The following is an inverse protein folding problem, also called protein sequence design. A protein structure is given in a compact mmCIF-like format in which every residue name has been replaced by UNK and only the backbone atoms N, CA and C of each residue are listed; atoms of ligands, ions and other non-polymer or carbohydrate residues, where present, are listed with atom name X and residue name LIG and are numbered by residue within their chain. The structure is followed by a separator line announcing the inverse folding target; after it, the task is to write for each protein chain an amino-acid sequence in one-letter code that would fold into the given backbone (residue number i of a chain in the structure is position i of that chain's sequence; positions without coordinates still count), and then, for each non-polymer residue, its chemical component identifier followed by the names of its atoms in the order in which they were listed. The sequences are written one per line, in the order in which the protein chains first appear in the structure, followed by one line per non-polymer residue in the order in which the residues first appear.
data_IF_785153134011
#
_entry.id   IF_785153134011
#
_cell.length_a   1.000
_cell.length_b   1.000
_cell.length_c   1.000
_cell.angle_alpha   90.00
_cell.angle_beta   90.00
_cell.angle_gamma   90.00
#
_symmetry.space_group_name_H-M   'P 1'
#
loop_
_entity.id
_entity.type
_entity.pdbx_description
1 polymer ?
#
# COMPACT_ATOMS: atom_id res chain seq x y z
N UNK A 1 3.51 -30.94 -22.92
CA UNK A 1 3.99 -29.33 -21.62
C UNK A 1 4.84 -30.38 -21.13
N UNK A 2 6.14 -29.76 -21.07
CA UNK A 2 7.06 -30.18 -19.91
C UNK A 2 6.57 -30.04 -18.89
N UNK A 3 6.51 -31.34 -17.74
CA UNK A 3 6.47 -31.24 -16.59
C UNK A 3 7.35 -31.01 -15.67
N UNK A 4 7.89 -29.28 -15.66
CA UNK A 4 8.96 -28.78 -15.30
C UNK A 4 9.21 -29.62 -13.68
N UNK A 5 9.95 -30.91 -13.73
CA UNK A 5 10.67 -31.10 -12.42
C UNK A 5 11.37 -30.20 -11.04
N UNK A 6 10.95 -30.33 -10.09
CA UNK A 6 11.83 -29.40 -8.97
C UNK A 6 13.18 -30.53 -8.86
N UNK A 7 13.53 -29.03 -8.26
CA UNK A 7 15.34 -29.73 -8.37
C UNK A 7 16.03 -30.25 -7.06
N UNK A 8 16.57 -31.28 -6.72
CA UNK A 8 16.27 -32.21 -5.69
C UNK A 8 16.81 -31.16 -4.57
N UNK A 9 17.98 -30.30 -5.10
CA UNK A 9 18.62 -29.39 -4.02
C UNK A 9 17.43 -28.79 -3.59
N UNK A 10 16.65 -28.02 -4.46
CA UNK A 10 15.95 -26.92 -4.10
C UNK A 10 14.66 -27.71 -3.06
N UNK A 11 14.39 -28.59 -3.20
CA UNK A 11 13.45 -29.41 -2.21
C UNK A 11 14.37 -29.68 -0.85
N UNK A 12 15.88 -30.32 -1.32
CA UNK A 12 16.53 -30.52 -0.05
C UNK A 12 17.06 -29.00 0.62
N UNK A 13 16.52 -28.08 0.29
CA UNK A 13 16.86 -26.50 0.68
C UNK A 13 15.43 -25.89 1.94
N UNK A 14 14.27 -26.65 1.00
CA UNK A 14 12.57 -26.48 2.12
C UNK A 14 13.09 -27.25 3.35
N UNK A 15 12.93 -28.57 3.33
CA UNK A 15 13.77 -29.50 4.29
C UNK A 15 14.42 -29.23 5.30
N UNK A 16 15.83 -28.36 4.99
CA UNK A 16 16.68 -27.68 5.43
C UNK A 16 15.76 -26.83 6.45
N UNK A 17 15.22 -25.36 5.75
CA UNK A 17 14.61 -24.66 6.66
C UNK A 17 13.90 -24.92 6.92
N UNK A 18 13.04 -26.28 7.28
CA UNK A 18 11.82 -26.12 7.45
C UNK A 18 12.22 -27.02 9.52
N UNK A 19 13.54 -27.71 9.13
CA UNK A 19 14.40 -28.50 10.19
C UNK A 19 14.97 -27.79 10.96
N UNK A 20 15.36 -26.77 10.58
CA UNK A 20 16.22 -25.66 11.47
C UNK A 20 17.59 -25.62 11.03
N UNK A 21 17.98 -26.51 10.64
CA UNK A 21 19.37 -27.31 10.33
C UNK A 21 20.41 -25.78 9.14
N UNK A 22 20.06 -24.54 9.75
CA UNK A 22 21.39 -23.43 9.09
C UNK A 22 22.31 -23.43 8.45
N UNK A 23 22.96 -24.67 9.18
CA UNK A 23 24.36 -24.58 8.52
C UNK A 23 24.09 -25.77 6.72
N UNK A 24 23.12 -26.66 7.26
CA UNK A 24 22.74 -27.19 5.79
C UNK A 24 22.20 -26.13 4.83
N UNK A 25 21.39 -25.56 5.42
CA UNK A 25 20.85 -23.93 4.33
C UNK A 25 21.73 -23.81 3.56
N UNK A 26 23.13 -23.15 4.61
CA UNK A 26 23.95 -22.43 3.75
C UNK A 26 25.12 -23.52 3.10
N UNK A 27 25.20 -24.29 3.28
CA UNK A 27 25.73 -25.94 2.14
C UNK A 27 24.80 -25.71 1.05
N UNK A 28 23.99 -25.73 0.77
CA UNK A 28 23.05 -26.16 -0.30
C UNK A 28 22.77 -24.27 -0.62
N UNK A 29 23.31 -23.72 -0.62
CA UNK A 29 22.98 -22.28 -1.04
C UNK A 29 24.50 -21.88 -1.89
N UNK A 30 25.70 -22.38 -0.89
CA UNK A 30 26.90 -21.53 -1.35
C UNK A 30 27.42 -22.71 -1.78
N UNK A 31 27.33 -24.11 -2.23
CA UNK A 31 28.32 -25.07 -2.38
C UNK A 31 27.34 -25.59 -3.74
N UNK A 32 25.95 -25.81 -3.81
CA UNK A 32 25.06 -26.50 -4.57
C UNK A 32 24.05 -25.57 -5.28
N UNK A 33 23.95 -24.27 -4.91
CA UNK A 33 23.67 -23.69 -6.17
C UNK A 33 21.65 -23.85 -6.05
N UNK A 34 21.66 -23.85 -4.81
CA UNK A 34 20.22 -24.24 -4.29
C UNK A 34 19.40 -22.70 -4.35
N UNK A 35 18.63 -22.46 -5.17
CA UNK A 35 17.63 -21.41 -5.38
C UNK A 35 16.60 -20.47 -3.96
N UNK A 36 17.25 -19.99 -3.79
CA UNK A 36 16.72 -18.66 -2.46
C UNK A 36 15.25 -18.24 -2.74
N UNK A 37 15.05 -17.88 -3.74
CA UNK A 37 13.59 -17.68 -4.39
C UNK A 37 12.94 -18.93 -4.58
N UNK A 38 12.56 -20.29 -4.52
CA UNK A 38 12.25 -21.24 -4.75
C UNK A 38 11.29 -21.32 -4.15
N UNK A 39 9.69 -21.66 -4.84
CA UNK A 39 8.76 -21.59 -4.42
C UNK A 39 8.00 -22.93 -5.18
N UNK A 40 7.45 -23.78 -4.91
CA UNK A 40 6.77 -25.59 -4.35
C UNK A 40 5.62 -25.16 -5.64
N UNK A 41 5.72 -25.73 -6.73
CA UNK A 41 4.83 -25.83 -7.88
C UNK A 41 3.71 -26.22 -7.61
N UNK A 42 3.38 -27.05 -6.76
CA UNK A 42 2.30 -27.28 -6.00
C UNK A 42 1.08 -26.51 -5.40
N UNK A 43 1.74 -25.63 -4.32
CA UNK A 43 1.51 -25.31 -3.35
C UNK A 43 1.95 -23.58 -3.38
N UNK A 44 2.73 -23.29 -3.94
CA UNK A 44 3.35 -21.82 -3.87
C UNK A 44 4.00 -21.74 -2.86
N UNK A 45 4.17 -22.37 -2.11
CA UNK A 45 5.39 -21.90 -0.58
C UNK A 45 6.60 -22.40 -1.01
N UNK A 46 7.14 -20.83 -0.51
CA UNK A 46 8.81 -20.57 -0.22
C UNK A 46 9.60 -21.49 0.74
N UNK A 47 10.70 -20.80 0.25
CA UNK A 47 12.09 -21.56 1.33
C UNK A 47 11.30 -20.60 2.63
N UNK A 48 11.08 -19.29 2.25
CA UNK A 48 11.04 -18.38 3.49
C UNK A 48 9.83 -18.33 4.23
N UNK A 49 8.78 -18.61 3.62
CA UNK A 49 7.60 -18.67 4.58
C UNK A 49 7.74 -20.24 5.31
N UNK A 50 8.49 -21.19 5.07
CA UNK A 50 8.84 -22.55 5.71
C UNK A 50 9.52 -22.15 7.05
N UNK A 51 10.77 -21.35 6.54
CA UNK A 51 11.84 -21.05 8.39
C UNK A 51 10.49 -20.30 9.22
N UNK A 52 9.74 -19.32 8.74
CA UNK A 52 9.24 -18.21 9.14
C UNK A 52 7.84 -18.80 9.88
N UNK A 53 6.92 -19.36 9.24
CA UNK A 53 6.93 -20.64 10.03
C UNK A 53 6.94 -21.79 11.03
N UNK A 54 8.20 -22.28 10.81
CA UNK A 54 8.80 -22.80 11.70
C UNK A 54 9.46 -22.35 12.93
N UNK A 55 9.56 -20.81 12.58
CA UNK A 55 10.47 -19.47 13.96
C UNK A 55 11.65 -19.40 13.53
N UNK A 56 12.67 -20.20 12.72
CA UNK A 56 13.62 -20.55 12.87
C UNK A 56 14.98 -18.80 12.22
N UNK A 57 14.76 -17.85 13.03
CA UNK A 57 14.71 -17.13 12.84
C UNK A 57 16.31 -16.54 12.14
N UNK A 58 17.07 -17.11 12.54
CA UNK A 58 18.46 -17.16 12.12
C UNK A 58 18.71 -17.89 10.45
N UNK A 59 18.25 -18.69 9.80
CA UNK A 59 17.74 -19.28 9.05
C UNK A 59 16.97 -17.72 8.40
N UNK A 60 15.50 -17.30 8.95
CA UNK A 60 15.05 -15.82 8.04
C UNK A 60 15.75 -14.78 7.81
N UNK A 61 16.62 -14.64 8.70
CA UNK A 61 17.82 -13.71 8.37
C UNK A 61 18.95 -13.76 7.63
N UNK A 62 19.05 -15.02 7.18
CA UNK A 62 20.01 -14.97 6.38
C UNK A 62 19.59 -15.30 5.01
N UNK A 63 18.34 -16.25 5.18
CA UNK A 63 17.60 -15.95 3.61
C UNK A 63 16.87 -14.33 3.28
N UNK A 64 16.96 -13.91 3.83
CA UNK A 64 16.64 -12.33 3.51
C UNK A 64 18.20 -11.70 3.24
N UNK A 65 18.80 -11.27 3.98
CA UNK A 65 20.19 -11.22 3.49
C UNK A 65 20.83 -11.56 2.01
N UNK A 66 20.51 -13.01 1.69
CA UNK A 66 20.80 -13.72 0.06
C UNK A 66 19.74 -12.91 -1.03
N UNK A 67 18.68 -12.18 -0.72
CA UNK A 67 17.60 -11.54 -0.62
C UNK A 67 16.50 -12.73 -1.36
N UNK A 68 15.93 -13.34 -0.97
CA UNK A 68 14.75 -14.04 -0.83
C UNK A 68 13.52 -13.14 -0.96
N UNK A 69 12.69 -13.40 -1.46
CA UNK A 69 11.39 -12.13 -1.38
C UNK A 69 11.11 -12.24 -0.12
N UNK A 70 10.57 -11.23 0.24
CA UNK A 70 9.77 -10.97 1.60
C UNK A 70 8.08 -11.37 1.36
N UNK A 71 8.07 -10.83 0.11
CA UNK A 71 6.75 -10.31 -0.17
C UNK A 71 5.77 -11.19 -0.74
N UNK A 72 6.60 -12.68 -1.34
CA UNK A 72 6.08 -13.06 -1.95
C UNK A 72 4.69 -14.35 -1.22
N UNK A 73 4.08 -14.64 -2.08
CA UNK A 73 2.60 -15.24 -2.03
C UNK A 73 2.25 -16.40 -2.43
N UNK A 74 1.57 -17.52 -1.45
CA UNK A 74 1.41 -18.87 -1.89
C UNK A 74 0.35 -18.66 -2.57
N UNK A 75 -0.02 -19.95 -2.78
CA UNK A 75 -1.56 -20.10 -3.39
C UNK A 75 -2.49 -19.58 -3.00
N UNK A 76 -2.69 -19.69 -1.45
CA UNK A 76 -3.13 -19.28 -0.59
C UNK A 76 -3.68 -17.63 -0.24
N UNK A 77 -2.87 -17.15 -0.75
CA UNK A 77 -2.44 -15.69 -0.55
C UNK A 77 -1.86 -15.24 0.49
N UNK A 78 -0.95 -16.37 1.28
CA UNK A 78 -0.13 -16.36 2.37
C UNK A 78 1.24 -16.09 2.11
N UNK A 79 1.90 -14.53 2.66
CA UNK A 79 3.00 -14.45 3.00
C UNK A 79 4.16 -14.80 4.02
N UNK A 80 5.31 -15.23 4.04
CA UNK A 80 5.78 -15.72 5.06
C UNK A 80 5.60 -14.89 6.94
N UNK A 81 5.43 -13.54 6.65
CA UNK A 81 4.33 -13.25 8.19
C UNK A 81 3.30 -13.54 8.38
N UNK A 82 2.67 -13.61 7.30
CA UNK A 82 1.44 -14.78 7.96
C UNK A 82 1.46 -16.32 8.47
N UNK A 83 2.41 -16.77 7.77
CA UNK A 83 2.66 -18.42 8.37
C UNK A 83 3.30 -18.00 9.98
N UNK A 84 4.38 -16.89 9.89
CA UNK A 84 4.88 -16.88 11.19
C UNK A 84 3.86 -16.61 12.42
N UNK A 85 2.83 -15.18 12.14
CA UNK A 85 2.02 -14.80 12.82
C UNK A 85 0.47 -16.54 13.33
N UNK A 86 0.41 -17.05 12.52
CA UNK A 86 -0.41 -18.50 12.58
C UNK A 86 0.25 -19.21 13.90
N UNK A 87 1.55 -19.31 13.98
CA UNK A 87 2.48 -19.89 14.44
C UNK A 87 3.67 -19.08 15.64
N UNK A 88 2.70 -18.24 16.11
CA UNK A 88 2.72 -17.03 17.12
C UNK A 88 4.43 -17.25 17.11
N UNK A 89 5.22 -16.96 16.10
CA UNK A 89 6.91 -16.81 15.96
C UNK A 89 7.09 -15.38 15.71
N UNK A 90 7.10 -14.67 17.11
CA UNK A 90 7.14 -12.88 16.97
C UNK A 90 8.77 -12.76 16.91
N UNK A 91 9.38 -13.47 16.73
CA UNK A 91 10.54 -12.80 16.89
C UNK A 91 11.16 -12.78 14.65
N UNK A 92 10.61 -13.80 14.19
CA UNK A 92 10.38 -13.75 12.91
C UNK A 92 9.39 -12.87 12.36
N UNK A 93 8.35 -12.39 12.58
CA UNK A 93 7.97 -11.22 12.40
C UNK A 93 8.20 -9.94 12.78
N UNK A 94 8.93 -9.89 13.41
CA UNK A 94 10.20 -8.33 13.57
C UNK A 94 10.45 -8.00 12.87
N UNK A 95 11.58 -9.15 12.59
CA UNK A 95 12.77 -9.33 11.29
C UNK A 95 11.89 -9.42 9.65
N UNK A 96 10.87 -10.11 9.53
CA UNK A 96 9.90 -9.48 8.56
C UNK A 96 9.68 -8.13 8.39
N UNK A 97 8.82 -7.72 9.47
CA UNK A 97 7.83 -6.94 9.49
C UNK A 97 9.22 -5.21 9.60
N UNK A 98 10.61 -5.59 9.88
CA UNK A 98 11.69 -4.88 9.66
C UNK A 98 12.32 -4.75 8.59
N UNK A 99 12.31 -5.55 7.17
CA UNK A 99 13.00 -5.96 6.48
C UNK A 99 11.86 -5.46 5.57
N UNK A 100 10.45 -5.45 6.26
CA UNK A 100 9.72 -4.90 4.47
C UNK A 100 9.62 -3.04 4.76
N UNK A 101 9.43 -2.77 6.20
CA UNK A 101 9.62 -1.20 6.33
C UNK A 101 10.62 -0.51 5.67
N UNK A 102 11.88 -1.34 6.05
CA UNK A 102 13.36 -1.06 5.40
C UNK A 102 13.31 -1.13 3.75
N UNK A 103 12.60 -2.15 3.20
CA UNK A 103 13.06 -1.98 1.60
C UNK A 103 11.88 -1.18 0.86
N UNK A 104 10.70 -1.03 1.91
CA UNK A 104 9.42 -0.06 0.98
C UNK A 104 10.39 1.60 1.23
N UNK A 105 11.32 2.15 2.25
CA UNK A 105 11.90 3.12 2.50
C UNK A 105 13.39 3.50 1.55
N UNK A 106 13.70 2.39 1.34
CA UNK A 106 14.47 2.27 0.21
C UNK A 106 14.37 2.44 -1.41
N UNK A 107 13.22 2.10 -1.37
CA UNK A 107 12.49 2.27 -2.75
C UNK A 107 12.14 3.45 -2.93
N UNK A 108 11.12 4.23 -2.05
CA UNK A 108 11.28 5.52 -1.73
C UNK A 108 12.00 6.19 -1.80
N UNK A 109 13.42 6.14 -1.14
CA UNK A 109 14.54 7.19 -1.11
C UNK A 109 15.28 6.73 -2.59
N UNK A 110 15.27 5.83 -3.08
CA UNK A 110 15.81 5.40 -4.67
C UNK A 110 15.25 6.25 -5.59
N UNK A 111 13.46 6.13 -5.77
CA UNK A 111 13.17 7.11 -6.20
C UNK A 111 12.99 8.35 -6.42
N UNK A 112 13.06 8.63 -5.14
CA UNK A 112 13.61 10.20 -5.24
C UNK A 112 14.95 10.60 -5.73
N UNK A 113 15.97 9.57 -5.67
CA UNK A 113 16.98 9.96 -6.20
C UNK A 113 17.20 9.93 -8.00
N UNK A 114 16.14 9.77 -8.70
CA UNK A 114 16.05 9.62 -10.19
C UNK A 114 16.48 11.22 -10.66
N UNK A 115 15.63 11.98 -9.44
CA UNK A 115 15.31 13.18 -10.49
C UNK A 115 16.63 14.73 -9.73
N UNK A 116 17.15 14.04 -9.20
CA UNK A 116 18.19 15.13 -8.83
C UNK A 116 19.40 15.24 -8.34
N UNK A 117 20.31 15.28 -9.53
CA UNK A 117 21.59 15.68 -9.62
C UNK A 117 22.25 16.79 -8.72
N UNK A 118 22.50 15.71 -7.39
CA UNK A 118 23.24 17.09 -6.77
C UNK A 118 23.61 16.12 -5.30
N UNK A 119 24.89 16.29 -4.86
CA UNK A 119 25.93 15.79 -4.16
C UNK A 119 25.34 15.35 -2.77
N UNK A 120 25.33 14.70 -1.92
CA UNK A 120 25.28 14.76 -0.74
C UNK A 120 26.57 13.96 -0.30
N UNK A 121 26.92 14.80 0.53
CA UNK A 121 28.33 14.57 1.04
C UNK A 121 27.75 14.35 2.53
N UNK A 122 28.51 13.30 3.11
CA UNK A 122 28.37 12.85 4.34
C UNK A 122 27.58 11.99 5.02
N UNK A 123 27.41 11.10 5.17
CA UNK A 123 26.41 9.57 6.06
C UNK A 123 27.64 9.33 6.78
N UNK A 124 27.87 9.85 7.97
CA UNK A 124 28.87 9.36 9.10
C UNK A 124 27.55 9.31 9.75
N UNK A 125 27.37 7.86 10.19
CA UNK A 125 27.01 6.89 11.23
C UNK A 125 25.42 7.57 11.53
N UNK A 126 24.61 6.64 11.39
CA UNK A 126 22.97 7.21 11.51
C UNK A 126 22.62 5.54 12.56
N UNK A 127 22.99 5.90 13.83
CA UNK A 127 22.44 4.79 14.80
C UNK A 127 21.50 4.28 15.09
N UNK A 128 20.70 4.00 14.22
CA UNK A 128 18.99 3.40 14.31
C UNK A 128 18.46 2.96 15.41
N UNK A 129 19.55 2.57 16.54
CA UNK A 129 18.62 2.08 17.89
C UNK A 129 18.36 2.98 18.43
N UNK A 130 18.36 4.27 18.87
CA UNK A 130 18.26 5.08 19.56
C UNK A 130 16.90 5.92 19.37
N UNK A 131 16.14 5.60 17.97
CA UNK A 131 15.13 6.05 17.70
C UNK A 131 13.61 5.63 17.96
N UNK A 132 13.74 4.19 17.81
CA UNK A 132 12.39 3.31 18.27
C UNK A 132 12.61 3.81 20.05
N UNK A 133 12.77 3.93 21.17
CA UNK A 133 12.82 3.52 22.47
C UNK A 133 11.49 5.11 22.68
N UNK A 134 11.25 5.74 21.96
CA UNK A 134 10.61 7.07 22.10
C UNK A 134 9.30 7.53 21.97
N UNK A 135 8.97 6.61 21.29
CA UNK A 135 7.12 7.16 20.09
C UNK A 135 6.23 6.01 19.69
N UNK A 136 6.22 5.35 21.19
CA UNK A 136 4.98 4.19 21.21
C UNK A 136 3.94 5.19 21.88
N UNK A 137 3.75 6.20 22.95
CA UNK A 137 2.33 7.09 23.61
C UNK A 137 1.80 8.46 23.17
N UNK A 138 2.47 8.87 21.80
CA UNK A 138 2.00 10.18 20.97
C UNK A 138 1.67 10.34 19.92
N UNK A 139 2.31 8.86 19.04
CA UNK A 139 2.14 8.99 17.40
C UNK A 139 1.42 9.55 16.57
N UNK A 140 -0.33 9.25 17.04
CA UNK A 140 -1.36 9.34 16.44
C UNK A 140 -1.94 11.13 16.12
N UNK A 141 -1.70 11.45 17.35
CA UNK A 141 -2.53 12.70 17.47
C UNK A 141 -1.35 13.95 16.52
N UNK A 142 0.17 13.53 17.26
CA UNK A 142 1.34 14.10 16.26
C UNK A 142 1.33 14.39 14.67
N UNK A 143 0.70 12.41 14.26
CA UNK A 143 0.63 12.11 12.97
C UNK A 143 -0.36 13.04 12.08
N UNK A 144 -1.38 12.80 12.98
CA UNK A 144 -2.87 13.54 12.33
C UNK A 144 -2.40 15.09 12.06
N UNK A 145 -1.77 15.87 13.40
CA UNK A 145 -1.58 17.37 13.46
C UNK A 145 -0.48 17.75 12.09
N UNK A 146 0.05 16.70 11.97
CA UNK A 146 1.21 17.36 11.42
C UNK A 146 0.53 17.04 9.63
N UNK A 147 -0.10 16.39 9.16
CA UNK A 147 -0.98 15.81 8.23
C UNK A 147 -1.58 17.13 7.45
N UNK A 148 -2.91 17.43 8.88
CA UNK A 148 -3.58 18.57 8.94
C UNK A 148 -3.21 20.19 8.80
N UNK A 149 -1.07 19.68 9.00
CA UNK A 149 -0.84 21.25 8.78
C UNK A 149 -0.19 20.99 7.66
N UNK A 150 -0.56 20.08 6.67
CA UNK A 150 0.30 19.86 4.98
C UNK A 150 -0.14 21.19 3.79
N UNK A 151 0.52 21.84 3.46
CA UNK A 151 -0.41 23.10 2.94
C UNK A 151 -0.51 22.15 1.28
N UNK A 152 -1.31 21.97 0.55
CA UNK A 152 -2.09 21.71 -0.48
C UNK A 152 -1.84 22.60 -1.86
N UNK A 153 -1.57 22.30 -3.06
CA UNK A 153 -1.69 23.27 -4.15
C UNK A 153 -2.22 22.79 -5.13
N UNK A 154 -3.15 22.64 -5.97
CA UNK A 154 -3.49 22.21 -7.49
C UNK A 154 -2.23 22.70 -8.36
N UNK A 155 -2.35 22.02 -9.07
CA UNK A 155 -1.37 22.23 -10.29
C UNK A 155 -1.65 22.98 -11.42
N UNK A 156 -1.27 24.09 -12.24
CA UNK A 156 -1.67 25.13 -12.72
C UNK A 156 -3.22 24.61 -13.64
N UNK A 157 -2.79 23.46 -14.02
CA UNK A 157 -3.82 23.06 -15.03
C UNK A 157 -4.68 21.93 -14.14
N UNK A 158 -4.76 21.59 -12.99
CA UNK A 158 -5.76 20.92 -12.20
C UNK A 158 -5.97 19.63 -11.98
N UNK A 159 -4.95 19.11 -12.13
CA UNK A 159 -4.48 17.64 -12.80
C UNK A 159 -3.94 16.64 -11.83
N UNK A 160 -3.26 17.59 -10.96
CA UNK A 160 -2.26 17.39 -9.93
C UNK A 160 -2.85 18.34 -8.44
N UNK A 161 -3.15 17.44 -7.25
CA UNK A 161 -2.76 18.02 -5.87
C UNK A 161 -1.56 17.92 -5.36
N UNK A 162 -0.52 18.50 -4.89
CA UNK A 162 0.69 18.10 -4.45
C UNK A 162 0.29 18.98 -2.82
N UNK A 163 1.24 18.02 -2.16
CA UNK A 163 1.78 18.54 -0.82
C UNK A 163 2.95 19.67 -1.34
N UNK A 164 3.07 20.79 -0.81
CA UNK A 164 3.89 21.81 -0.57
C UNK A 164 5.02 21.67 0.16
N UNK A 165 4.92 20.76 1.09
CA UNK A 165 5.91 20.84 2.20
C UNK A 165 6.88 19.34 1.81
N UNK A 166 6.73 18.47 1.10
CA UNK A 166 6.84 17.39 1.40
C UNK A 166 7.41 16.70 -0.84
N UNK A 167 6.29 17.93 -1.46
CA UNK A 167 6.29 18.16 -2.73
C UNK A 167 6.26 16.69 -3.70
N UNK A 168 5.34 16.13 -2.68
CA UNK A 168 4.98 14.67 -3.37
C UNK A 168 3.29 15.09 -3.71
N UNK A 169 3.13 14.25 -4.83
CA UNK A 169 1.90 14.44 -5.03
C UNK A 169 0.97 13.32 -4.28
N UNK A 170 -0.28 14.00 -4.11
CA UNK A 170 -1.34 13.24 -3.50
C UNK A 170 -2.46 12.85 -3.80
N UNK A 171 -2.69 13.55 -5.25
CA UNK A 171 -3.82 12.70 -6.15
C UNK A 171 -3.15 13.54 -7.51
N UNK A 172 -4.29 12.21 -8.44
CA UNK A 172 -3.51 12.19 -9.83
C UNK A 172 -4.80 12.37 -10.75
N UNK A 173 -4.79 12.46 -11.52
CA UNK A 173 -5.96 12.83 -13.01
C UNK A 173 -6.22 11.76 -13.37
N UNK A 174 -4.91 10.98 -13.63
CA UNK A 174 -4.74 9.33 -14.03
C UNK A 174 -5.35 8.24 -13.04
N UNK A 175 -5.55 8.63 -11.84
CA UNK A 175 -6.78 8.18 -11.17
C UNK A 175 -8.45 8.28 -11.86
N UNK A 176 -9.06 8.67 -12.82
CA UNK A 176 -9.88 8.94 -13.40
C UNK A 176 -10.65 7.97 -13.89
N UNK A 177 -10.13 6.51 -14.83
CA UNK A 177 -10.56 5.50 -15.15
C UNK A 177 -11.06 4.68 -13.93
N UNK A 178 -10.31 4.63 -12.96
CA UNK A 178 -10.54 3.78 -12.02
C UNK A 178 -12.14 4.54 -10.74
N UNK A 179 -11.95 5.75 -10.70
CA UNK A 179 -12.72 6.13 -10.10
C UNK A 179 -13.94 6.33 -11.12
N UNK A 180 -13.83 6.34 -12.21
CA UNK A 180 -15.65 6.14 -12.96
C UNK A 180 -15.91 4.48 -13.07
N UNK A 181 -15.29 3.83 -12.78
CA UNK A 181 -15.15 2.32 -12.80
C UNK A 181 -15.98 1.87 -11.20
N UNK A 182 -15.29 2.64 -9.99
CA UNK A 182 -15.92 2.66 -9.28
C UNK A 182 -16.97 3.39 -8.00
N UNK A 183 -17.72 4.32 -8.99
CA UNK A 183 -18.38 5.16 -9.14
C UNK A 183 -19.82 4.27 -9.98
N UNK A 184 -19.50 3.71 -10.85
CA UNK A 184 -20.48 2.64 -11.76
C UNK A 184 -20.60 1.32 -10.43
N UNK A 185 -19.83 1.25 -10.35
CA UNK A 185 -19.75 -0.03 -8.92
C UNK A 185 -20.90 0.60 -7.86
N UNK A 186 -20.57 1.14 -7.37
CA UNK A 186 -21.43 1.49 -5.87
C UNK A 186 -22.72 2.16 -6.23
N UNK A 187 -23.18 2.92 -7.66
CA UNK A 187 -24.36 3.67 -7.87
C UNK A 187 -24.65 2.30 -8.12
N UNK A 188 -24.44 0.80 -9.01
CA UNK A 188 -25.21 -0.28 -9.13
C UNK A 188 -25.36 -1.47 -8.19
N UNK A 189 -24.27 -1.27 -7.55
CA UNK A 189 -23.96 -2.63 -6.73
C UNK A 189 -25.12 -3.34 -6.37
N UNK A 190 -26.67 -2.94 -6.34
CA UNK A 190 -27.55 -3.39 -5.41
C UNK A 190 -28.59 -3.58 -7.08
N UNK A 191 -28.00 -3.44 -8.02
CA UNK A 191 -29.02 -4.01 -9.35
C UNK A 191 -29.16 -5.49 -9.44
N UNK A 192 -29.03 -6.65 -8.28
CA UNK A 192 -29.64 -8.22 -8.20
C UNK A 192 -30.70 -8.03 -8.50
N UNK A 193 -31.47 -7.39 -8.12
CA UNK A 193 -32.82 -7.85 -8.84
C UNK A 193 -33.53 -6.21 -9.63
N UNK A 194 -33.39 -6.38 -11.27
CA UNK A 194 -33.72 -5.76 -12.19
C UNK A 194 -35.78 -4.74 -11.88
N UNK A 195 -36.25 -5.74 -11.11
CA UNK A 195 -37.48 -5.37 -10.92
C UNK A 195 -37.34 -3.73 -9.47
N UNK A 196 -36.67 -3.58 -8.94
CA UNK A 196 -36.64 -2.19 -7.79
C UNK A 196 -35.65 -1.11 -8.75
N UNK A 197 -36.75 -0.11 -8.89
CA UNK A 197 -36.14 1.10 -8.94
C UNK A 197 -36.16 1.72 -7.17
N UNK A 198 -34.32 1.74 -6.93
CA UNK A 198 -33.90 1.84 -5.58
C UNK A 198 -33.27 3.12 -5.70
N UNK A 199 -33.89 4.42 -5.04
CA UNK A 199 -33.07 5.82 -4.61
C UNK A 199 -31.78 5.17 -4.38
N UNK A 200 -30.84 6.06 -5.31
CA UNK A 200 -29.23 6.09 -4.78
C UNK A 200 -28.82 7.22 -4.00
N UNK A 201 -28.57 6.95 -2.79
CA UNK A 201 -28.12 7.47 -2.31
C UNK A 201 -26.36 7.24 -1.77
N UNK A 202 -25.84 8.48 -2.03
CA UNK A 202 -24.41 8.38 -1.57
C UNK A 202 -23.41 8.93 -0.52
N UNK A 203 -22.34 8.64 0.26
CA UNK A 203 -21.87 9.33 0.86
C UNK A 203 -20.46 9.25 0.56
N UNK A 204 -19.64 10.34 0.04
CA UNK A 204 -18.17 10.36 -0.33
C UNK A 204 -17.42 10.93 0.78
N UNK A 205 -16.86 10.05 1.43
CA UNK A 205 -16.04 10.89 2.67
C UNK A 205 -14.09 10.78 2.17
N UNK A 206 -13.65 11.55 1.95
CA UNK A 206 -12.32 11.43 0.96
C UNK A 206 -11.66 13.15 0.85
N UNK A 207 -10.46 12.96 0.10
CA UNK A 207 -9.85 14.11 0.70
C UNK A 207 -9.27 13.36 -1.43
N UNK A 208 -9.35 15.21 -1.79
CA UNK A 208 -8.52 14.78 -3.47
C UNK A 208 -9.13 16.30 -4.15
N UNK A 209 -9.01 15.59 -5.57
CA UNK A 209 -9.35 16.29 -6.96
C UNK A 209 -11.03 16.72 -6.85
N UNK A 210 -11.85 15.47 -6.07
CA UNK A 210 -13.17 15.76 -6.37
C UNK A 210 -13.47 14.39 -7.58
N UNK A 211 -12.55 13.77 -8.49
CA UNK A 211 -12.85 12.71 -9.50
C UNK A 211 -14.13 12.22 -9.29
N UNK A 212 -14.38 11.12 -8.32
CA UNK A 212 -15.10 10.45 -8.01
C UNK A 212 -16.36 11.19 -7.70
N UNK A 213 -16.52 12.22 -6.96
CA UNK A 213 -17.49 13.08 -7.04
C UNK A 213 -18.59 13.81 -8.25
N UNK A 214 -17.84 13.89 -9.39
CA UNK A 214 -18.11 13.81 -10.50
C UNK A 214 -18.24 12.85 -11.50
N UNK A 215 -17.58 11.56 -10.73
CA UNK A 215 -18.44 10.53 -11.33
C UNK A 215 -19.77 9.94 -11.18
N UNK A 216 -19.51 9.83 -9.84
CA UNK A 216 -20.87 9.73 -9.14
C UNK A 216 -22.33 10.22 -9.39
N UNK A 217 -21.95 11.78 -9.72
CA UNK A 217 -23.21 12.57 -10.00
C UNK A 217 -23.45 12.62 -11.15
N UNK A 218 -23.05 11.66 -12.14
CA UNK A 218 -23.24 11.27 -13.62
C UNK A 218 -24.24 10.28 -13.73
N UNK A 219 -24.47 9.45 -12.78
CA UNK A 219 -25.32 8.58 -12.42
C UNK A 219 -26.48 8.94 -11.77
N UNK A 220 -26.71 10.53 -11.54
CA UNK A 220 -27.85 11.31 -10.47
C UNK A 220 -28.74 10.54 -9.52
N UNK A 221 -27.58 10.84 -8.20
CA UNK A 221 -28.02 10.41 -6.91
C UNK A 221 -28.81 10.81 -6.77
N UNK A 222 -30.22 10.06 -5.86
CA UNK A 222 -31.39 11.22 -4.89
C UNK A 222 -30.40 11.95 -4.09
N UNK A 223 -29.54 11.43 -3.31
CA UNK A 223 -28.38 12.34 -2.31
C UNK A 223 -27.00 12.15 -2.60
N UNK A 224 -26.51 13.32 -2.45
CA UNK A 224 -24.91 12.89 -2.70
C UNK A 224 -24.36 14.07 -1.43
N UNK A 225 -23.78 13.04 -0.41
CA UNK A 225 -23.16 14.09 0.64
C UNK A 225 -21.78 13.82 0.24
N UNK A 226 -21.08 14.78 0.36
CA UNK A 226 -19.46 14.91 0.77
C UNK A 226 -18.51 15.12 1.59
N UNK A 227 -17.78 14.98 1.97
CA UNK A 227 -17.16 15.31 2.85
C UNK A 227 -15.51 15.09 2.99
N UNK A 228 -14.65 16.53 3.03
CA UNK A 228 -13.18 16.37 2.82
C UNK A 228 -12.56 16.57 3.71
N UNK A 229 -11.73 15.82 4.02
CA UNK A 229 -11.03 15.85 4.90
C UNK A 229 -9.66 16.50 4.99
N UNK A 230 -9.56 17.49 4.58
CA UNK A 230 -8.47 18.68 4.58
C UNK A 230 -8.89 20.14 4.13
N UNK A 231 -9.00 21.03 4.89
CA UNK A 231 -9.32 22.43 5.01
C UNK A 231 -8.95 23.17 3.15
N UNK A 232 -7.66 22.73 3.03
CA UNK A 232 -7.41 23.18 1.95
C UNK A 232 -7.71 22.48 0.26
N UNK A 233 -8.67 21.27 0.58
CA UNK A 233 -9.09 21.18 -0.83
C UNK A 233 -10.19 21.92 -0.59
N UNK A 234 -10.46 22.75 -1.65
CA UNK A 234 -11.37 23.89 -1.53
C UNK A 234 -12.09 23.04 -2.74
N UNK A 235 -13.47 23.48 -2.35
CA UNK A 235 -14.37 23.16 -3.38
C UNK A 235 -14.25 24.15 -4.72
N UNK A 236 -14.36 23.93 -5.38
CA UNK A 236 -14.10 25.07 -6.66
C UNK A 236 -15.37 25.96 -6.92
N UNK A 237 -15.31 26.97 -6.60
CA UNK A 237 -16.60 27.92 -6.39
C UNK A 237 -15.80 28.90 -7.41
N UNK A 238 -16.16 28.68 -8.59
CA UNK A 238 -15.78 30.28 -9.49
C UNK A 238 -14.45 30.12 -10.58
N UNK A 239 -14.97 29.86 -11.60
CA UNK A 239 -13.47 29.97 -12.41
C UNK A 239 -13.93 29.97 -14.21
N UNK A 240 -14.89 29.27 -14.64
CA UNK A 240 -15.09 29.19 -16.14
C UNK A 240 -17.06 28.91 -15.82
N UNK A 241 -17.83 29.65 -17.04
CA UNK A 241 -19.31 29.99 -16.46
C UNK A 241 -19.69 28.45 -17.23
N UNK A 242 -20.65 27.61 -16.10
CA UNK A 242 -21.50 27.16 -16.38
C UNK A 242 -23.09 27.84 -16.12
N UNK A 243 -23.57 27.64 -17.33
CA UNK A 243 -25.23 28.59 -17.47
C UNK A 243 -25.93 27.70 -15.98
N UNK A 244 -25.83 27.64 -14.72
CA UNK A 244 -26.44 26.89 -14.02
C UNK A 244 -26.45 27.96 -12.54
N UNK A 245 -27.95 28.68 -12.73
CA UNK A 245 -28.39 29.49 -11.52
C UNK A 245 -28.08 28.46 -10.47
N UNK A 246 -27.16 28.99 -9.58
CA UNK A 246 -27.50 28.21 -7.82
C UNK A 246 -28.26 28.83 -7.31
N UNK A 247 -29.65 28.93 -7.92
CA UNK A 247 -30.59 29.31 -7.11
C UNK A 247 -31.93 27.93 -7.47
N UNK A 248 -32.30 27.48 -8.24
CA UNK A 248 -33.22 26.24 -8.36
C UNK A 248 -33.46 25.03 -9.18
N UNK A 249 -31.95 24.37 -9.08
CA UNK A 249 -32.38 23.12 -9.94
C UNK A 249 -31.68 21.98 -8.82
N UNK A 250 -31.03 21.84 -7.84
CA UNK A 250 -30.49 20.57 -7.46
C UNK A 250 -30.26 21.00 -5.98
N UNK A 251 -31.47 19.68 -5.14
CA UNK A 251 -31.67 20.32 -3.65
C UNK A 251 -30.87 18.97 -2.79
N UNK A 252 -29.61 18.16 -3.99
CA UNK A 252 -29.49 17.09 -2.77
C UNK A 252 -28.11 17.17 -2.61
N UNK A 253 -27.23 17.97 -2.97
CA UNK A 253 -25.89 18.11 -2.61
C UNK A 253 -25.56 19.02 -1.48
N UNK A 254 -24.85 18.45 -0.40
CA UNK A 254 -24.74 19.52 1.07
C UNK A 254 -23.41 18.73 1.46
N UNK A 255 -22.53 19.72 1.22
CA UNK A 255 -20.80 19.68 1.62
C UNK A 255 -21.01 20.05 3.40
N UNK A 256 -19.87 19.45 4.39
CA UNK A 256 -20.14 19.61 5.76
C UNK A 256 -18.45 19.50 5.79
N UNK A 257 -18.39 20.31 6.15
CA UNK A 257 -16.87 20.93 6.79
C UNK A 257 -16.64 19.69 8.41
N UNK A 258 -15.55 19.10 8.69
CA UNK A 258 -15.31 18.58 10.18
C UNK A 258 -13.91 19.77 10.36
N UNK A 259 -14.35 20.63 11.32
CA UNK A 259 -13.75 21.80 12.13
C UNK A 259 -13.04 21.66 13.38
#
# INVERSE_FOLDING_TARGET
MYEVQPRQVDIALVIACHDGNFEEVKRLVEDEDADICYQDFKTGMSVLMVAAGAGHTDIVNYLLSEGAPWNAVDRSYLCAGDYAARNKQQDCIDILMNHAVMSELLLCIAVNKSDEGESFKNVDSMDLTTTVNTRANNSSEALNASYLSSRLEYSDDRKCLIDTNTHLAVMMDWETPIMEKHAAWICHADEIDSTINSPIRVLNVGFGLGIVDTAIQKYSPDSHYIIEAHPEVSFNSKGIPLDFNISEQHPYCCSLFLS
#
